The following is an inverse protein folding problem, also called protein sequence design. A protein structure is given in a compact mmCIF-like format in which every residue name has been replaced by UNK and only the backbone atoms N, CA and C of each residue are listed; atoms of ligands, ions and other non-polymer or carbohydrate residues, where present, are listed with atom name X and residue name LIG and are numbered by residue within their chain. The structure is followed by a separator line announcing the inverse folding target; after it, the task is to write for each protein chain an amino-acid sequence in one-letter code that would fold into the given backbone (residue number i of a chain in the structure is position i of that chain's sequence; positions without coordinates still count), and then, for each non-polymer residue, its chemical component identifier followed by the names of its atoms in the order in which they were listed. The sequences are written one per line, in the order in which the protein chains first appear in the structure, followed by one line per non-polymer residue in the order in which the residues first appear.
data_IF_516015168951
#
_entry.id   IF_516015168951
#
_cell.length_a   1.000
_cell.length_b   1.000
_cell.length_c   1.000
_cell.angle_alpha   90.00
_cell.angle_beta   90.00
_cell.angle_gamma   90.00
#
_symmetry.space_group_name_H-M   'P 1'
#
loop_
_entity.id
_entity.type
_entity.pdbx_description
1 polymer ?
#
# COMPACT_ATOMS: atom_id res chain seq x y z
N UNK A 1 -10.39 9.69 -18.13
CA UNK A 1 -10.33 8.35 -17.07
C UNK A 1 -9.91 7.24 -18.21
N UNK A 2 -8.72 6.83 -17.68
CA UNK A 2 -7.99 5.64 -18.19
C UNK A 2 -7.81 4.36 -16.90
N UNK A 3 -8.21 3.17 -17.73
CA UNK A 3 -8.16 1.97 -17.15
C UNK A 3 -6.72 1.56 -16.27
N UNK A 4 -6.57 0.61 -15.59
CA UNK A 4 -5.28 0.22 -15.28
C UNK A 4 -4.79 -0.22 -16.54
N UNK A 5 -4.96 -1.25 -17.02
CA UNK A 5 -4.44 -1.80 -18.14
C UNK A 5 -4.11 -0.72 -19.23
N UNK A 6 -4.68 0.62 -19.20
CA UNK A 6 -4.24 1.92 -19.99
C UNK A 6 -3.03 2.58 -19.74
N UNK A 7 -3.16 2.53 -18.13
CA UNK A 7 -2.20 3.40 -17.47
C UNK A 7 -0.83 2.82 -17.72
N UNK A 8 -0.84 1.10 -17.32
CA UNK A 8 0.04 0.49 -17.48
C UNK A 8 0.88 0.60 -18.86
N UNK A 9 0.28 0.61 -20.33
CA UNK A 9 0.62 0.50 -21.62
C UNK A 9 1.47 1.52 -21.90
N UNK A 10 0.45 2.97 -21.22
CA UNK A 10 1.48 4.40 -21.23
C UNK A 10 2.54 4.52 -20.96
N UNK A 11 2.81 3.67 -19.32
CA UNK A 11 3.77 3.76 -18.91
C UNK A 11 4.91 3.07 -19.95
N UNK A 12 5.01 1.45 -20.05
CA UNK A 12 5.46 0.50 -20.94
C UNK A 12 6.00 0.73 -22.27
N UNK A 13 5.17 2.02 -22.90
CA UNK A 13 5.42 2.88 -24.07
C UNK A 13 6.64 3.25 -24.01
N UNK A 14 6.61 4.12 -22.74
CA UNK A 14 8.00 5.13 -22.83
C UNK A 14 8.84 4.06 -22.02
N UNK A 15 9.00 3.04 -21.86
CA UNK A 15 9.52 1.86 -21.36
C UNK A 15 10.18 2.49 -19.66
N UNK A 16 9.32 2.94 -19.42
CA UNK A 16 8.99 3.59 -17.93
C UNK A 16 8.47 2.24 -17.02
N UNK A 17 9.05 2.05 -15.73
CA UNK A 17 8.58 0.74 -14.96
C UNK A 17 8.04 1.94 -13.07
N UNK A 18 6.40 1.47 -13.22
CA UNK A 18 5.90 1.92 -11.93
C UNK A 18 5.72 1.32 -11.09
N UNK A 19 5.72 1.15 -9.59
CA UNK A 19 5.20 0.10 -9.16
C UNK A 19 4.75 1.05 -7.48
N UNK A 20 4.11 -0.49 -6.53
CA UNK A 20 3.09 0.51 -5.50
C UNK A 20 3.15 -0.54 -4.64
N UNK A 21 3.67 0.05 -3.12
CA UNK A 21 3.82 -0.69 -2.20
C UNK A 21 3.00 0.02 -0.83
N UNK A 22 2.38 -0.17 -0.24
CA UNK A 22 1.52 -0.03 0.93
C UNK A 22 2.02 -0.33 1.93
N UNK A 23 2.10 0.14 3.10
CA UNK A 23 2.91 -0.75 4.34
C UNK A 23 1.61 0.03 5.27
N UNK A 24 2.28 -0.47 6.79
CA UNK A 24 1.29 -0.05 7.93
C UNK A 24 1.83 1.90 7.94
N UNK A 25 2.54 1.92 7.65
CA UNK A 25 3.31 3.83 8.38
C UNK A 25 2.93 4.53 6.73
N UNK A 26 3.24 3.93 5.85
CA UNK A 26 3.49 4.74 4.24
C UNK A 26 2.71 3.96 3.08
N UNK A 27 2.61 4.73 2.29
CA UNK A 27 2.01 4.11 0.66
C UNK A 27 3.52 4.67 -0.03
N UNK A 28 3.82 4.12 -1.13
CA UNK A 28 4.93 4.55 -1.90
C UNK A 28 4.65 3.76 -2.64
N UNK A 29 5.05 4.70 -3.97
CA UNK A 29 4.82 5.33 -5.45
C UNK A 29 6.02 5.25 -6.42
N UNK A 30 6.67 4.42 -7.12
CA UNK A 30 7.63 4.06 -7.51
C UNK A 30 8.32 4.42 -8.89
N UNK A 31 8.67 5.50 -9.65
CA UNK A 31 8.78 5.30 -11.02
C UNK A 31 10.16 5.37 -11.09
N UNK A 32 10.29 4.53 -12.14
CA UNK A 32 11.74 4.47 -13.01
C UNK A 32 11.71 4.40 -14.65
N UNK A 33 12.29 5.32 -14.88
CA UNK A 33 12.15 5.96 -16.13
C UNK A 33 13.27 6.32 -17.19
N UNK A 34 13.65 5.98 -18.52
CA UNK A 34 14.88 7.06 -19.33
C UNK A 34 14.48 8.29 -18.90
N UNK A 35 16.05 8.82 -18.89
CA UNK A 35 15.90 10.47 -19.12
C UNK A 35 15.35 11.55 -19.90
N UNK A 36 15.30 11.09 -21.62
CA UNK A 36 14.16 10.93 -22.80
C UNK A 36 13.09 11.09 -22.57
N UNK A 37 12.26 10.30 -21.36
CA UNK A 37 10.70 10.21 -20.89
C UNK A 37 10.70 10.89 -19.91
N UNK A 38 10.78 11.49 -18.98
CA UNK A 38 10.84 11.87 -17.52
C UNK A 38 9.80 12.64 -17.76
N UNK A 39 10.29 13.96 -18.70
CA UNK A 39 8.77 14.87 -18.32
C UNK A 39 7.41 14.09 -18.56
N UNK A 40 7.62 13.05 -19.75
CA UNK A 40 5.74 12.61 -19.55
C UNK A 40 5.73 11.74 -18.90
N UNK A 41 6.64 10.67 -18.31
CA UNK A 41 6.41 9.99 -17.10
C UNK A 41 6.07 10.59 -15.87
N UNK A 42 6.79 11.48 -15.41
CA UNK A 42 6.30 12.44 -14.16
C UNK A 42 5.18 12.90 -13.96
N UNK A 43 4.58 13.78 -15.21
CA UNK A 43 3.39 14.02 -15.15
C UNK A 43 1.67 12.88 -15.41
N UNK A 44 2.51 11.57 -16.49
CA UNK A 44 1.37 10.38 -16.02
C UNK A 44 1.42 10.04 -14.72
N UNK A 45 2.33 10.50 -14.11
CA UNK A 45 2.56 10.02 -12.52
C UNK A 45 1.80 10.80 -11.56
N UNK A 46 2.05 11.90 -11.86
CA UNK A 46 1.16 13.19 -11.15
C UNK A 46 -0.35 13.14 -11.33
N UNK A 47 -0.98 13.22 -12.65
CA UNK A 47 -2.01 12.87 -12.93
C UNK A 47 -2.43 11.24 -12.38
N UNK A 48 -2.44 10.04 -11.71
CA UNK A 48 -2.38 9.58 -11.69
C UNK A 48 -2.79 9.12 -9.95
N UNK A 49 -1.90 9.83 -9.53
CA UNK A 49 -1.82 10.25 -7.69
C UNK A 49 -2.58 11.42 -7.47
N UNK A 50 -2.82 12.32 -8.50
CA UNK A 50 -3.63 13.59 -8.45
C UNK A 50 -5.23 13.14 -8.79
N UNK A 51 -5.94 12.72 -9.71
CA UNK A 51 -6.89 12.38 -9.87
C UNK A 51 -7.35 10.66 -9.61
N UNK A 52 -7.06 10.26 -9.07
CA UNK A 52 -7.60 8.81 -8.84
C UNK A 52 -9.05 8.67 -8.57
N UNK A 53 -9.69 7.82 -9.03
CA UNK A 53 -11.40 7.94 -9.01
C UNK A 53 -11.86 6.38 -8.57
N UNK A 54 -10.94 5.30 -8.14
CA UNK A 54 -11.36 4.27 -8.05
C UNK A 54 -12.55 3.71 -8.40
N UNK A 55 -12.65 3.07 -10.05
CA UNK A 55 -14.16 2.27 -10.36
C UNK A 55 -14.38 1.42 -9.80
N UNK A 56 -15.92 1.44 -9.43
CA UNK A 56 -16.23 0.02 -8.88
C UNK A 56 -15.48 -1.27 -9.37
N UNK A 57 -15.52 -1.39 -10.86
CA UNK A 57 -15.21 -2.52 -11.53
C UNK A 57 -13.93 -2.77 -11.31
N UNK A 58 -12.81 -2.19 -11.09
CA UNK A 58 -11.50 -2.31 -11.25
C UNK A 58 -11.14 -2.54 -9.33
N UNK A 59 -11.93 -2.14 -8.57
CA UNK A 59 -12.07 -2.58 -6.62
C UNK A 59 -12.70 -3.51 -6.74
N UNK A 60 -13.63 -4.53 -7.87
CA UNK A 60 -14.36 -5.38 -7.32
C UNK A 60 -13.30 -6.51 -7.80
N UNK A 61 -12.35 -6.25 -9.16
CA UNK A 61 -11.46 -7.20 -9.65
C UNK A 61 -10.23 -7.32 -8.28
N UNK A 62 -10.12 -6.25 -7.93
CA UNK A 62 -8.60 -6.01 -7.02
C UNK A 62 -9.37 -6.96 -5.41
N UNK A 63 -10.47 -6.22 -4.93
CA UNK A 63 -10.95 -7.46 -3.99
C UNK A 63 -11.16 -8.53 -4.07
N UNK A 64 -11.59 -8.99 -5.30
CA UNK A 64 -11.80 -10.69 -5.71
C UNK A 64 -10.10 -11.54 -5.49
N UNK A 65 -9.49 -10.41 -5.87
CA UNK A 65 -7.60 -11.00 -6.03
C UNK A 65 -7.57 -11.21 -4.46
N UNK A 66 -7.62 -10.07 -3.83
CA UNK A 66 -6.88 -10.16 -2.79
C UNK A 66 -7.68 -10.88 -1.48
N UNK A 67 -8.98 -11.29 -1.82
CA UNK A 67 -9.68 -12.59 -0.96
C UNK A 67 -9.04 -13.81 -1.68
N UNK A 68 -8.58 -14.04 -2.51
CA UNK A 68 -8.12 -15.41 -2.80
C UNK A 68 -6.66 -15.35 -2.34
N UNK A 69 -5.72 -14.69 -2.35
CA UNK A 69 -4.59 -14.16 -1.69
C UNK A 69 -4.56 -14.55 -0.33
N UNK A 70 -5.37 -13.94 -0.04
CA UNK A 70 -5.70 -14.10 1.91
C UNK A 70 -5.97 -15.09 2.09
N UNK A 71 -6.79 -16.53 1.23
CA UNK A 71 -7.28 -17.58 1.08
C UNK A 71 -6.06 -18.43 0.83
N UNK A 72 -5.39 -18.63 0.55
CA UNK A 72 -3.69 -18.80 -0.17
C UNK A 72 -3.11 -18.70 0.95
N UNK A 73 -3.06 -17.74 1.50
CA UNK A 73 -2.07 -17.17 2.93
C UNK A 73 -2.78 -18.27 4.21
N UNK A 74 -3.68 -18.25 4.54
CA UNK A 74 -3.72 -18.43 5.83
C UNK A 74 -3.86 -20.31 5.32
N UNK A 75 -3.16 -20.82 4.64
CA UNK A 75 -3.51 -21.95 4.26
C UNK A 75 -1.15 -22.40 4.62
N UNK A 76 -0.66 -21.17 4.61
CA UNK A 76 0.55 -21.42 5.14
C UNK A 76 0.92 -21.36 6.66
N UNK A 77 1.50 -22.54 7.30
CA UNK A 77 1.97 -22.40 8.57
C UNK A 77 3.27 -21.42 9.01
N UNK A 78 3.77 -20.92 7.94
CA UNK A 78 4.47 -19.28 8.18
C UNK A 78 3.79 -18.48 8.71
N UNK A 79 2.52 -18.61 7.79
CA UNK A 79 1.38 -17.04 7.70
C UNK A 79 0.97 -17.01 8.84
N UNK A 80 0.65 -17.87 9.68
CA UNK A 80 -0.28 -18.27 10.61
C UNK A 80 1.14 -18.00 12.09
N UNK A 81 1.76 -18.58 11.56
CA UNK A 81 2.97 -18.30 12.81
C UNK A 81 3.49 -17.06 13.22
N UNK A 82 3.61 -16.33 11.87
CA UNK A 82 3.37 -14.88 11.87
C UNK A 82 2.74 -13.72 12.12
N UNK A 83 1.41 -14.43 11.77
CA UNK A 83 0.30 -13.27 12.59
C UNK A 83 -0.16 -13.87 14.48
N UNK A 84 0.28 -14.81 14.65
CA UNK A 84 0.10 -15.08 16.25
C UNK A 84 1.49 -14.15 16.72
N UNK A 85 2.47 -14.43 16.20
CA UNK A 85 3.60 -13.44 16.94
C UNK A 85 3.84 -12.35 17.00
N UNK A 86 3.24 -11.59 15.76
CA UNK A 86 2.70 -10.10 16.09
C UNK A 86 1.72 -9.74 16.75
N UNK A 87 0.65 -10.99 16.86
CA UNK A 87 -0.51 -10.61 18.41
C UNK A 87 0.20 -10.92 19.43
N UNK A 88 0.79 -11.51 19.63
CA UNK A 88 1.99 -11.52 20.79
C UNK A 88 2.50 -10.64 21.33
N UNK A 89 3.22 -9.77 20.24
CA UNK A 89 3.92 -9.23 20.99
C UNK A 89 3.32 -7.34 20.89
N UNK A 90 2.19 -7.20 20.05
CA UNK A 90 1.58 -5.91 19.63
C UNK A 90 0.03 -5.68 20.92
N UNK A 91 -0.22 -7.08 20.86
CA UNK A 91 -2.40 -7.06 21.16
C UNK A 91 -2.91 -6.81 19.90
N UNK A 92 -3.73 -7.57 20.47
CA UNK A 92 -4.82 -7.44 19.02
C UNK A 92 -5.53 -6.02 18.60
N UNK A 93 -5.74 -5.14 19.21
CA UNK A 93 -5.92 -3.74 19.13
C UNK A 93 -5.29 -2.90 18.71
N UNK A 94 -3.78 -3.65 18.38
CA UNK A 94 -2.47 -2.95 17.80
C UNK A 94 -2.64 -3.28 16.29
N UNK A 95 -2.26 -1.83 15.32
CA UNK A 95 -2.57 -2.33 13.89
C UNK A 95 -1.58 -3.07 13.35
N UNK A 96 -0.25 -3.54 14.09
CA UNK A 96 0.72 -4.20 13.68
C UNK A 96 -0.07 -5.54 13.21
N UNK A 97 -0.89 -5.82 14.05
CA UNK A 97 -1.43 -7.37 14.69
C UNK A 97 -2.96 -7.61 14.07
N UNK A 98 -3.24 -6.60 13.26
CA UNK A 98 -4.47 -6.13 12.17
C UNK A 98 -4.44 -7.33 11.34
N UNK A 99 -5.42 -8.19 11.55
CA UNK A 99 -5.93 -9.08 10.52
C UNK A 99 -7.09 -9.13 10.03
N UNK A 100 -7.18 -9.16 8.44
CA UNK A 100 -7.87 -8.76 7.84
C UNK A 100 -8.97 -10.09 7.47
N UNK A 101 -10.59 -9.98 7.94
CA UNK A 101 -11.22 -10.95 7.54
C UNK A 101 -11.95 -11.19 6.27
N UNK A 102 -12.58 -12.27 5.86
CA UNK A 102 -13.27 -11.96 4.32
C UNK A 102 -14.45 -10.92 3.97
N UNK A 103 -14.99 -10.63 5.20
CA UNK A 103 -15.89 -9.78 5.75
C UNK A 103 -15.18 -8.14 5.35
N UNK A 104 -13.87 -7.83 5.94
CA UNK A 104 -13.84 -6.32 5.98
C UNK A 104 -13.15 -6.09 4.44
N UNK A 105 -13.04 -6.88 3.88
CA UNK A 105 -12.84 -6.64 2.22
C UNK A 105 -14.13 -6.02 1.37
N UNK A 106 -15.32 -6.80 2.16
CA UNK A 106 -16.52 -6.53 1.39
C UNK A 106 -17.33 -5.14 1.54
N UNK A 107 -16.21 -4.68 3.12
CA UNK A 107 -16.81 -3.36 3.38
C UNK A 107 -16.38 -2.23 2.17
N UNK A 108 -15.88 -2.41 1.76
CA UNK A 108 -14.50 -1.83 0.97
C UNK A 108 -15.09 -1.33 -0.14
N UNK A 109 -15.59 0.22 -0.44
CA UNK A 109 -16.03 0.60 -1.15
C UNK A 109 -15.27 2.07 -2.16
N UNK A 110 -15.37 2.24 -3.25
CA UNK A 110 -15.40 3.39 -4.11
C UNK A 110 -14.93 4.97 -2.95
N UNK A 111 -16.51 5.08 -2.53
CA UNK A 111 -16.82 6.33 -1.69
C UNK A 111 -16.15 6.26 -0.70
N UNK A 112 -15.66 5.14 -0.01
CA UNK A 112 -14.59 4.62 1.33
C UNK A 112 -12.93 5.12 1.17
N UNK A 113 -12.63 4.85 -0.38
CA UNK A 113 -11.44 4.86 -0.88
C UNK A 113 -11.27 6.52 -1.34
N UNK A 114 -12.42 7.19 -1.51
CA UNK A 114 -12.20 8.59 -1.86
C UNK A 114 -11.91 9.23 -0.76
N UNK A 115 -12.78 9.23 -0.07
CA UNK A 115 -12.70 10.16 1.11
C UNK A 115 -11.25 9.89 1.98
N UNK A 116 -11.08 8.07 1.97
CA UNK A 116 -9.43 8.11 2.84
C UNK A 116 -8.28 8.46 2.23
N UNK A 117 -8.45 8.77 0.53
CA UNK A 117 -7.60 9.19 -0.64
C UNK A 117 -7.70 10.75 0.29
N UNK A 118 -8.82 11.71 0.16
CA UNK A 118 -8.88 12.97 0.05
C UNK A 118 -8.70 13.53 1.58
N UNK A 119 -8.78 12.65 2.47
CA UNK A 119 -7.97 12.74 4.01
C UNK A 119 -6.63 12.74 3.64
N UNK A 120 -5.83 11.74 3.34
CA UNK A 120 -4.23 11.27 3.87
C UNK A 120 -3.64 11.65 2.82
N UNK A 121 -3.84 11.93 1.35
CA UNK A 121 -2.97 12.05 -0.05
C UNK A 121 -2.81 13.50 -0.13
N UNK A 122 -2.07 14.05 1.13
CA UNK A 122 -1.69 15.95 1.38
C UNK A 122 -0.14 16.13 1.06
N UNK A 123 0.19 17.12 0.40
CA UNK A 123 1.19 17.74 0.36
C UNK A 123 2.39 17.69 1.76
N UNK A 124 1.45 18.11 2.80
CA UNK A 124 2.39 17.76 4.28
C UNK A 124 2.79 16.38 4.61
N UNK A 125 2.14 15.46 3.92
CA UNK A 125 2.25 13.97 4.15
C UNK A 125 3.53 13.04 3.21
N UNK A 126 3.33 14.11 1.61
CA UNK A 126 4.00 13.65 1.00
C UNK A 126 5.62 13.76 0.64
N UNK A 127 6.89 13.19 0.17
CA UNK A 127 7.80 13.52 0.74
C UNK A 127 7.91 12.97 -0.96
N UNK A 128 8.66 13.49 -1.94
CA UNK A 128 9.32 13.21 -2.94
C UNK A 128 11.01 13.34 -3.03
N UNK A 129 11.61 11.73 -3.59
CA UNK A 129 12.62 11.61 -3.47
C UNK A 129 12.88 11.28 -4.99
N UNK A 130 14.07 11.99 -5.64
CA UNK A 130 14.80 11.69 -7.18
C UNK A 130 16.27 11.32 -6.95
N UNK A 131 16.29 10.18 -7.74
CA UNK A 131 17.44 9.60 -7.79
C UNK A 131 18.21 9.32 -9.37
N UNK A 132 19.05 9.47 -9.31
CA UNK A 132 19.56 9.82 -10.82
C UNK A 132 20.69 10.22 -11.49
N UNK A 133 20.51 11.01 -13.21
CA UNK A 133 20.78 12.12 -13.22
C UNK A 133 19.70 13.31 -13.24
N UNK A 134 19.90 13.68 -12.77
CA UNK A 134 18.77 14.98 -11.85
C UNK A 134 19.55 16.40 -12.03
N UNK A 135 18.70 17.16 -13.27
CA UNK A 135 19.04 18.34 -13.85
C UNK A 135 18.43 18.60 -12.99
N UNK A 136 18.37 20.59 -13.23
CA UNK A 136 17.30 21.59 -12.53
C UNK A 136 15.83 21.27 -12.87
N UNK A 137 16.15 21.55 -14.26
CA UNK A 137 14.73 20.95 -15.32
C UNK A 137 14.04 19.77 -14.41
N UNK A 138 14.31 18.63 -14.40
CA UNK A 138 13.65 17.79 -13.58
C UNK A 138 13.18 17.84 -12.34
N UNK A 139 13.83 18.82 -11.72
CA UNK A 139 13.20 19.23 -10.30
C UNK A 139 12.10 20.39 -10.78
N UNK A 140 12.21 20.92 -11.41
CA UNK A 140 11.65 22.30 -11.67
C UNK A 140 10.12 21.09 -12.05
N UNK A 141 10.34 20.17 -13.15
CA UNK A 141 8.63 19.46 -13.62
C UNK A 141 8.31 18.49 -12.86
N UNK A 142 8.96 18.24 -11.75
CA UNK A 142 8.36 17.78 -10.69
C UNK A 142 7.43 18.36 -9.83
N UNK A 143 8.27 19.46 -9.55
CA UNK A 143 7.67 20.70 -8.54
C UNK A 143 6.33 21.31 -9.46
N UNK A 144 6.59 21.53 -10.60
CA UNK A 144 5.17 21.62 -11.27
C UNK A 144 4.22 20.92 -11.20
N UNK A 145 4.59 19.41 -11.49
CA UNK A 145 3.77 18.25 -11.55
C UNK A 145 2.53 17.86 -10.34
N UNK A 146 3.43 18.46 -9.44
CA UNK A 146 2.82 17.87 -8.01
C UNK A 146 3.03 19.44 -7.14
N UNK A 147 2.54 20.61 -7.81
CA UNK A 147 2.09 21.58 -7.48
C UNK A 147 0.68 21.73 -7.25
N UNK A 148 -0.37 20.71 -7.53
CA UNK A 148 -1.16 20.97 -7.32
C UNK A 148 -2.02 19.89 -6.04
N UNK A 149 -1.07 19.47 -5.82
CA UNK A 149 -1.42 18.43 -4.72
C UNK A 149 -2.01 19.33 -3.40
N UNK A 150 -2.85 18.37 -2.92
CA UNK A 150 -3.83 18.81 -1.89
C UNK A 150 -2.82 19.36 -0.77
N UNK A 151 -3.31 19.96 0.22
CA UNK A 151 -2.60 20.53 1.69
C UNK A 151 -3.53 21.19 2.44
N UNK A 152 -4.47 20.33 2.54
CA UNK A 152 -6.03 19.97 4.24
C UNK A 152 -4.71 19.85 4.97
N UNK A 153 -5.72 20.15 5.95
CA UNK A 153 -5.36 19.57 7.08
C UNK A 153 -5.08 18.03 7.48
N UNK A 154 -4.40 17.26 8.10
CA UNK A 154 -4.39 15.42 8.23
C UNK A 154 -4.64 15.84 9.60
N UNK A 155 -5.66 14.49 9.99
CA UNK A 155 -5.75 14.15 10.83
C UNK A 155 -5.12 13.66 11.75
N UNK A 156 -4.37 14.03 13.19
CA UNK A 156 -3.31 13.35 13.89
C UNK A 156 -3.08 12.01 13.65
N UNK A 157 -1.65 10.94 13.83
CA UNK A 157 -1.96 9.66 13.62
C UNK A 157 -2.74 9.41 15.17
N UNK A 158 -3.47 8.26 14.74
CA UNK A 158 -3.75 7.57 16.07
C UNK A 158 -2.77 7.07 16.79
N UNK A 159 -2.51 6.98 18.47
CA UNK A 159 -1.84 6.59 19.11
C UNK A 159 -2.45 5.36 19.34
N UNK A 160 -1.60 4.32 19.50
CA UNK A 160 -1.71 2.95 20.10
C UNK A 160 -1.06 2.67 21.02
N UNK A 161 -1.79 1.60 21.97
CA UNK A 161 -0.94 1.03 23.74
C UNK A 161 -0.70 -0.20 23.10
N UNK A 162 0.97 -0.50 23.10
CA UNK A 162 1.12 -1.79 22.90
C UNK A 162 0.80 -2.94 23.85
N UNK A 163 0.45 -3.79 23.68
CA UNK A 163 -0.17 -4.98 24.60
C UNK A 163 0.20 -6.32 24.92
N UNK A 164 1.25 -6.66 24.95
CA UNK A 164 1.98 -8.18 24.68
C UNK A 164 1.45 -9.06 25.76
N UNK A 165 1.27 -9.99 25.15
CA UNK A 165 0.51 -11.43 25.81
C UNK A 165 1.65 -11.69 27.04
N UNK A 166 2.88 -11.11 26.98
CA UNK A 166 3.51 -11.33 28.10
C UNK A 166 4.82 -12.82 27.80
N UNK A 167 5.66 -13.13 28.11
CA UNK A 167 7.18 -14.39 27.99
C UNK A 167 5.88 -15.72 27.61
N UNK A 168 6.08 -16.58 26.87
CA UNK A 168 5.59 -17.87 26.58
C UNK A 168 5.93 -18.48 25.46
N UNK A 169 5.56 -20.03 25.56
CA UNK A 169 5.73 -21.06 24.19
C UNK A 169 4.18 -20.45 24.03
N UNK A 170 3.99 -20.33 21.83
CA UNK A 170 2.47 -20.48 21.46
C UNK A 170 2.60 -21.43 20.62
N UNK A 171 1.54 -22.41 20.26
CA UNK A 171 1.49 -23.12 19.59
C UNK A 171 -0.02 -22.90 18.81
N UNK A 172 0.17 -22.85 17.34
CA UNK A 172 -1.30 -23.10 16.41
C UNK A 172 -1.21 -24.39 15.76
N UNK A 173 -2.32 -25.30 16.09
CA UNK A 173 -2.35 -26.13 15.38
C UNK A 173 -3.23 -26.46 14.14
N UNK A 174 -2.35 -26.63 13.49
CA UNK A 174 -2.86 -26.58 11.73
C UNK A 174 -2.81 -28.10 11.25
N UNK A 175 -4.07 -28.91 11.58
CA UNK A 175 -4.15 -30.02 10.55
C UNK A 175 -4.07 -30.35 9.04
N UNK A 176 -2.92 -31.27 8.95
CA UNK A 176 -2.71 -31.70 7.84
C UNK A 176 -1.60 -30.84 7.29
N UNK A 177 -0.78 -30.46 8.06
CA UNK A 177 0.40 -29.49 7.85
C UNK A 177 1.58 -30.29 7.72
N UNK A 178 2.60 -30.55 6.49
CA UNK A 178 3.60 -30.94 6.44
C UNK A 178 4.83 -30.64 6.55
N UNK A 179 4.54 -29.05 7.51
CA UNK A 179 5.85 -28.19 7.75
C UNK A 179 5.58 -27.74 9.09
N UNK A 180 6.78 -27.29 10.12
CA UNK A 180 6.55 -26.50 11.02
C UNK A 180 7.28 -25.60 10.91
N UNK A 181 6.52 -24.17 11.82
CA UNK A 181 7.01 -22.65 11.45
C UNK A 181 7.44 -22.11 12.62
N UNK A 182 8.59 -21.86 13.16
CA UNK A 182 9.18 -21.82 14.39
C UNK A 182 9.21 -19.52 14.54
N UNK A 183 8.44 -19.29 15.15
CA UNK A 183 8.79 -17.32 15.07
C UNK A 183 9.43 -17.08 16.63
N UNK A 184 10.38 -16.55 17.07
CA UNK A 184 11.35 -16.41 18.13
C UNK A 184 11.56 -14.96 18.05
N UNK A 185 11.14 -14.40 19.29
CA UNK A 185 11.86 -12.98 19.79
C UNK A 185 11.34 -12.10 21.33
N UNK A 186 11.17 -11.12 21.24
CA UNK A 186 10.99 -10.49 22.48
C UNK A 186 10.60 -9.07 21.84
#
# INVERSE_FOLDING_TARGET
QHSSAEIAELFDYHGAYVDFNCGIHKAELSLISLNKYTSQTIRMLAEMTLESTFPQKELETYIRNRKQQHLVNIEKTSYLARMEFIYRMYGKAHPYANCFTLEDFDQVTPELLLDFYQERVQASQCRIMICGNVSDTVLQEVSQAFSLMSSNPVPPDKTYTIQPSGPGKYHISKPDAVQTSIRIGK
#
